data_IF_110247505745
#
_entry.id   IF_110247505745
#
_cell.length_a   1.000
_cell.length_b   1.000
_cell.length_c   1.000
_cell.angle_alpha   90.00
_cell.angle_beta   90.00
_cell.angle_gamma   90.00
#
_symmetry.space_group_name_H-M   'P 1'
#
loop_
_entity.id
_entity.type
_entity.pdbx_description
1 polymer ?
#
# COMPACT_ATOMS: atom_id res chain seq x y z
N UNK A 1 -3.51 -23.13 -5.10
CA UNK A 1 -3.25 -23.82 -3.48
C UNK A 1 -4.39 -22.11 -2.89
N UNK A 2 -5.19 -22.22 -2.38
CA UNK A 2 -6.36 -21.21 -1.57
C UNK A 2 -7.16 -21.17 -0.73
N UNK A 3 -6.69 -22.43 -0.52
CA UNK A 3 -7.61 -23.38 1.37
C UNK A 3 -7.29 -23.13 2.38
N UNK A 4 -6.42 -21.83 2.70
CA UNK A 4 -6.69 -21.63 4.35
C UNK A 4 -7.36 -20.01 4.22
N UNK A 5 -7.84 -19.51 3.70
CA UNK A 5 -9.04 -18.69 3.81
C UNK A 5 -10.57 -19.09 4.47
N UNK A 6 -10.74 -19.86 4.00
CA UNK A 6 -11.70 -20.84 4.25
C UNK A 6 -12.01 -21.29 5.66
N UNK A 7 -10.69 -22.31 6.29
CA UNK A 7 -10.38 -22.93 7.23
C UNK A 7 -10.34 -21.82 8.56
N UNK A 8 -9.99 -20.67 8.42
CA UNK A 8 -9.55 -20.08 9.23
C UNK A 8 -10.95 -18.92 9.36
N UNK A 9 -11.97 -19.04 8.63
CA UNK A 9 -13.29 -18.63 9.22
C UNK A 9 -14.27 -19.14 9.71
N UNK A 10 -13.83 -19.70 9.58
CA UNK A 10 -14.94 -21.44 11.11
C UNK A 10 -13.83 -21.40 12.12
N UNK A 11 -12.63 -21.46 12.33
CA UNK A 11 -11.88 -21.41 13.43
C UNK A 11 -12.38 -20.43 14.68
N UNK A 12 -12.16 -19.28 13.95
CA UNK A 12 -12.81 -17.83 14.59
C UNK A 12 -14.15 -17.68 14.94
N UNK A 13 -15.34 -18.52 14.25
CA UNK A 13 -16.48 -17.96 14.69
C UNK A 13 -17.41 -19.87 15.30
N UNK A 14 -16.61 -19.78 16.43
CA UNK A 14 -17.75 -21.30 16.61
C UNK A 14 -19.02 -20.71 17.24
N UNK A 15 -19.85 -21.13 16.38
CA UNK A 15 -21.58 -21.06 16.10
C UNK A 15 -21.76 -21.66 17.75
N UNK A 16 -22.77 -21.26 18.75
CA UNK A 16 -22.70 -21.62 19.71
C UNK A 16 -22.32 -20.79 21.35
N UNK A 17 -23.01 -19.61 22.04
CA UNK A 17 -23.52 -19.68 23.50
C UNK A 17 -21.85 -19.55 24.25
N UNK A 18 -21.31 -18.89 24.41
CA UNK A 18 -20.01 -18.58 25.73
C UNK A 18 -20.94 -17.56 26.79
N UNK A 19 -20.09 -18.02 28.03
CA UNK A 19 -20.40 -17.21 29.17
C UNK A 19 -20.01 -16.08 28.81
N UNK A 20 -20.54 -15.46 30.09
CA UNK A 20 -20.40 -13.57 30.25
C UNK A 20 -18.74 -13.34 29.91
N UNK A 21 -18.26 -14.01 30.75
CA UNK A 21 -16.31 -13.79 30.25
C UNK A 21 -15.72 -13.64 29.03
N UNK A 22 -15.89 -14.75 28.48
CA UNK A 22 -15.86 -14.87 27.24
C UNK A 22 -16.47 -13.98 26.07
N UNK A 23 -17.67 -13.66 26.26
CA UNK A 23 -18.51 -12.75 25.51
C UNK A 23 -18.38 -11.19 25.65
N UNK A 24 -17.65 -10.78 26.61
CA UNK A 24 -16.73 -9.07 26.22
C UNK A 24 -15.34 -9.29 25.76
N UNK A 25 -14.61 -10.44 25.74
CA UNK A 25 -13.42 -10.69 24.86
C UNK A 25 -13.94 -11.17 23.35
N UNK A 26 -14.99 -11.67 23.48
CA UNK A 26 -15.32 -12.11 21.87
C UNK A 26 -15.99 -11.30 21.62
N UNK A 27 -16.57 -10.05 22.41
CA UNK A 27 -16.88 -8.55 21.33
C UNK A 27 -15.60 -7.88 21.04
N UNK A 28 -14.76 -7.46 22.22
CA UNK A 28 -13.78 -6.99 21.83
C UNK A 28 -12.49 -7.55 20.34
N UNK A 29 -12.41 -8.86 20.11
CA UNK A 29 -12.45 -9.48 19.14
C UNK A 29 -13.20 -9.05 18.01
N UNK A 30 -14.26 -9.57 18.20
CA UNK A 30 -15.20 -9.07 16.94
C UNK A 30 -15.46 -7.80 16.82
N UNK A 31 -15.37 -7.08 17.41
CA UNK A 31 -15.02 -5.24 17.08
C UNK A 31 -13.94 -5.37 16.34
N UNK A 32 -12.35 -5.85 16.95
CA UNK A 32 -10.99 -5.38 16.34
C UNK A 32 -10.97 -6.05 14.73
N UNK A 33 -11.76 -7.23 14.88
CA UNK A 33 -11.69 -8.19 13.39
C UNK A 33 -12.98 -7.50 12.53
N UNK A 34 -14.04 -6.94 13.19
CA UNK A 34 -14.94 -6.07 12.02
C UNK A 34 -14.15 -4.75 11.99
N UNK A 35 -13.08 -3.97 12.55
CA UNK A 35 -12.57 -2.99 12.12
C UNK A 35 -11.01 -3.70 11.14
N UNK A 36 -10.96 -4.76 11.41
CA UNK A 36 -9.82 -5.11 10.28
C UNK A 36 -10.34 -6.12 8.83
N UNK A 37 -11.62 -6.29 8.72
CA UNK A 37 -12.14 -7.44 8.01
C UNK A 37 -12.00 -6.05 6.53
N UNK A 38 -11.92 -6.97 5.97
CA UNK A 38 -12.22 -6.16 4.16
C UNK A 38 -13.59 -5.63 4.40
N UNK A 39 -13.72 -4.79 3.50
CA UNK A 39 -15.76 -4.62 3.57
C UNK A 39 -15.74 -5.63 2.42
N UNK A 40 -16.88 -6.62 3.19
CA UNK A 40 -17.32 -7.46 2.77
C UNK A 40 -18.98 -7.42 1.86
N UNK A 41 -19.35 -6.04 1.77
CA UNK A 41 -20.44 -5.36 1.56
C UNK A 41 -20.86 -5.49 0.19
N UNK A 42 -20.95 -6.49 -0.89
CA UNK A 42 -21.26 -6.63 -2.19
C UNK A 42 -21.93 -5.81 -2.82
N UNK A 43 -21.86 -4.79 -2.29
CA UNK A 43 -22.58 -3.46 -3.37
C UNK A 43 -21.57 -2.51 -3.72
N UNK A 44 -22.12 -2.52 -5.21
CA UNK A 44 -20.89 -1.81 -6.16
C UNK A 44 -20.89 -0.15 -5.97
N UNK A 45 -21.46 0.51 -4.96
CA UNK A 45 -21.57 1.66 -4.37
C UNK A 45 -21.57 2.09 -3.20
N UNK A 46 -20.79 1.56 -2.00
CA UNK A 46 -20.46 1.54 -0.68
C UNK A 46 -19.89 2.26 -0.54
N UNK A 47 -19.48 3.48 0.21
CA UNK A 47 -18.55 4.59 0.46
C UNK A 47 -17.62 4.05 0.92
N UNK A 48 -17.76 3.08 1.87
CA UNK A 48 -16.63 2.36 2.82
C UNK A 48 -15.92 1.54 2.13
N UNK A 49 -15.71 1.12 0.71
CA UNK A 49 -15.35 0.08 -0.06
C UNK A 49 -13.99 0.79 -0.87
N UNK A 50 -14.66 2.34 -1.35
CA UNK A 50 -13.50 3.52 -1.43
C UNK A 50 -12.68 3.83 -0.41
N UNK A 51 -13.22 4.50 0.59
CA UNK A 51 -12.49 4.67 1.57
C UNK A 51 -10.99 3.98 1.56
N UNK A 52 -11.62 2.63 1.66
CA UNK A 52 -11.21 1.27 2.51
C UNK A 52 -9.70 1.26 1.09
N UNK A 53 -10.21 1.50 -0.69
CA UNK A 53 -9.73 1.40 -1.65
C UNK A 53 -8.61 2.44 -1.87
N UNK A 54 -9.00 3.66 -1.26
CA UNK A 54 -8.31 4.69 -1.47
C UNK A 54 -7.14 4.75 -0.36
N UNK A 55 -7.67 4.42 0.81
CA UNK A 55 -6.40 4.47 1.90
C UNK A 55 -5.53 3.31 1.66
N UNK A 56 -5.99 2.00 1.13
CA UNK A 56 -5.09 0.51 0.85
C UNK A 56 -4.14 1.26 -0.41
N UNK A 57 -4.70 1.85 -1.54
CA UNK A 57 -3.99 2.61 -2.53
C UNK A 57 -2.75 3.37 -1.94
N UNK A 58 -2.87 4.33 -1.41
CA UNK A 58 -2.24 5.19 -0.73
C UNK A 58 -1.17 4.91 0.43
N UNK A 59 -1.52 3.76 1.27
CA UNK A 59 -0.55 3.04 2.20
C UNK A 59 0.43 2.45 1.29
N UNK A 60 -0.35 1.82 0.29
CA UNK A 60 1.24 1.31 -1.02
C UNK A 60 1.86 2.15 -1.68
N UNK A 61 1.22 3.08 -2.13
CA UNK A 61 1.83 4.28 -2.87
C UNK A 61 3.24 5.17 -2.18
N UNK A 62 2.65 5.68 -1.03
CA UNK A 62 3.86 6.38 -0.15
C UNK A 62 5.13 5.88 0.39
N UNK A 63 5.27 4.40 1.01
CA UNK A 63 6.45 4.34 1.00
C UNK A 63 7.43 3.92 -0.37
N UNK A 64 7.35 3.98 -1.68
CA UNK A 64 7.73 4.27 -3.17
C UNK A 64 8.07 5.81 -3.12
N UNK A 65 7.26 6.64 -2.78
CA UNK A 65 7.54 7.95 -2.75
C UNK A 65 8.14 8.71 -1.91
N UNK A 66 8.72 7.85 -0.65
CA UNK A 66 9.25 8.77 0.72
C UNK A 66 10.90 7.89 0.03
N UNK A 67 10.48 6.63 -0.57
CA UNK A 67 12.19 5.74 -0.73
C UNK A 67 12.70 6.61 -1.97
N UNK A 68 11.98 6.93 -3.23
CA UNK A 68 12.39 7.71 -4.50
C UNK A 68 12.97 9.12 -3.84
N UNK A 69 12.16 9.93 -3.18
CA UNK A 69 12.05 11.38 -2.66
C UNK A 69 13.68 11.25 -2.22
N UNK A 70 13.79 10.33 -0.37
CA UNK A 70 15.06 10.12 0.09
C UNK A 70 16.12 10.25 -1.14
N UNK A 71 16.01 9.18 -1.81
CA UNK A 71 17.85 8.79 -2.99
C UNK A 71 17.75 9.69 -3.69
N UNK A 72 16.29 10.53 -4.21
CA UNK A 72 16.72 11.72 -5.31
C UNK A 72 16.84 13.13 -4.96
N UNK A 73 16.34 13.25 -3.70
CA UNK A 73 16.27 14.66 -2.34
C UNK A 73 17.21 14.54 -1.33
N UNK A 74 17.04 13.91 -0.79
CA UNK A 74 17.80 13.68 0.66
C UNK A 74 19.78 13.00 -0.05
N UNK A 75 19.56 12.12 -0.23
CA UNK A 75 20.86 11.27 -0.44
C UNK A 75 21.80 12.16 -1.32
N UNK A 76 21.21 13.04 -1.84
CA UNK A 76 22.09 13.78 -3.11
C UNK A 76 23.07 15.55 -2.20
N UNK A 77 22.14 15.26 -1.16
CA UNK A 77 22.16 16.75 -0.13
C UNK A 77 23.08 16.54 1.00
N UNK A 78 23.18 15.30 1.14
CA UNK A 78 24.32 15.44 2.49
C UNK A 78 25.70 15.07 1.71
N UNK A 79 26.31 16.19 2.51
CA UNK A 79 27.55 16.51 2.01
C UNK A 79 28.48 15.31 2.83
N UNK A 80 29.35 14.64 2.10
CA UNK A 80 30.26 13.43 2.18
C UNK A 80 31.36 14.02 3.00
N UNK A 81 30.94 14.27 4.30
CA UNK A 81 31.82 14.64 5.29
C UNK A 81 31.64 13.42 6.75
N UNK A 82 32.92 13.00 6.17
CA UNK A 82 33.46 11.31 6.85
C UNK A 82 32.94 10.32 7.06
N UNK A 83 33.03 9.44 6.14
CA UNK A 83 33.05 7.99 6.09
C UNK A 83 33.62 7.42 6.91
N UNK A 84 34.19 7.32 8.04
CA UNK A 84 34.86 6.96 8.81
C UNK A 84 34.31 6.29 9.86
N UNK A 85 33.40 6.53 10.43
CA UNK A 85 32.68 6.35 12.07
C UNK A 85 32.15 5.01 12.18
N UNK A 86 31.84 4.04 13.00
CA UNK A 86 31.14 3.20 13.27
C UNK A 86 29.71 3.45 13.37
N UNK A 87 29.33 4.50 13.70
CA UNK A 87 28.14 5.26 13.98
C UNK A 87 27.47 5.23 12.61
N UNK A 88 28.32 5.96 11.70
CA UNK A 88 27.52 6.27 10.22
C UNK A 88 27.29 4.88 9.55
N UNK A 89 27.73 3.88 9.46
CA UNK A 89 26.91 2.41 8.78
C UNK A 89 25.73 2.43 9.34
N UNK A 90 25.73 2.10 10.73
CA UNK A 90 24.46 1.96 11.53
C UNK A 90 23.37 2.99 10.95
N UNK A 91 23.91 4.85 10.84
CA UNK A 91 22.91 5.31 10.31
C UNK A 91 22.08 5.08 8.99
N UNK A 92 23.32 4.86 8.08
CA UNK A 92 22.72 4.09 6.71
C UNK A 92 21.86 3.16 6.49
N UNK A 93 22.32 2.31 7.42
CA UNK A 93 21.71 1.12 6.89
C UNK A 93 20.28 0.83 7.97
N UNK A 94 20.20 1.65 8.94
CA UNK A 94 18.98 2.07 9.47
C UNK A 94 18.70 2.42 8.67
N UNK A 95 18.60 3.76 7.51
CA UNK A 95 18.11 4.53 6.82
C UNK A 95 17.43 3.66 5.53
N UNK A 96 18.22 2.93 4.96
CA UNK A 96 18.01 2.42 3.73
C UNK A 96 17.23 1.23 4.40
N UNK A 97 16.82 0.99 5.59
CA UNK A 97 15.81 -0.44 6.13
C UNK A 97 14.66 0.21 6.42
N UNK A 98 14.67 1.46 7.11
CA UNK A 98 13.18 2.16 7.01
C UNK A 98 12.94 2.84 5.29
N UNK A 99 13.40 3.22 4.42
CA UNK A 99 13.21 3.60 2.94
C UNK A 99 12.68 2.43 2.68
N UNK A 100 13.62 1.75 1.95
CA UNK A 100 13.88 0.05 1.14
C UNK A 100 12.94 -0.85 1.52
N UNK A 101 13.23 -1.45 2.62
CA UNK A 101 12.55 -2.32 3.36
C UNK A 101 10.83 -1.98 3.15
N UNK A 102 10.69 -0.92 3.65
CA UNK A 102 8.82 -0.61 3.53
C UNK A 102 8.64 -0.32 1.94
N UNK A 103 9.49 -0.18 1.03
CA UNK A 103 8.79 -0.26 -0.32
C UNK A 103 8.98 -1.36 -0.89
N UNK A 104 9.65 -2.74 -0.60
CA UNK A 104 9.59 -3.91 -0.83
C UNK A 104 8.34 -4.84 -0.25
N UNK A 105 8.16 -4.39 0.94
CA UNK A 105 6.48 -5.07 1.79
C UNK A 105 5.63 -4.26 0.83
N UNK A 106 5.55 -3.12 0.45
CA UNK A 106 4.50 -2.50 -0.40
C UNK A 106 4.24 -2.52 -1.73
N UNK A 107 5.78 -3.32 -2.13
CA UNK A 107 5.35 -3.75 -3.95
C UNK A 107 4.93 -5.51 -3.71
N UNK A 108 5.67 -6.32 -2.26
CA UNK A 108 4.98 -7.80 -2.11
C UNK A 108 3.14 -7.28 -2.35
N UNK A 109 3.42 -6.57 -1.29
CA UNK A 109 1.45 -6.10 -0.85
C UNK A 109 0.73 -6.43 -2.38
N UNK A 110 1.38 -5.25 -3.20
CA UNK A 110 0.55 -5.22 -4.70
C UNK A 110 0.52 -6.30 -5.31
N UNK A 111 2.13 -7.07 -5.28
CA UNK A 111 2.25 -8.53 -6.11
C UNK A 111 1.33 -9.88 -5.68
N UNK A 112 1.09 -10.01 -4.52
CA UNK A 112 0.69 -11.13 -4.06
C UNK A 112 -0.73 -10.73 -3.07
N UNK A 113 -0.59 -9.85 -2.43
CA UNK A 113 -1.47 -9.64 -1.58
C UNK A 113 -3.01 -8.92 -1.64
N UNK A 114 -2.74 -7.79 -2.61
CA UNK A 114 -4.25 -7.00 -3.38
C UNK A 114 -5.01 -7.74 -3.76
N UNK A 115 -5.77 -8.18 -3.04
CA UNK A 115 -7.26 -8.71 -3.28
C UNK A 115 -8.34 -7.79 -3.88
N UNK A 116 -7.74 -6.70 -3.87
CA UNK A 116 -9.05 -4.90 -4.29
C UNK A 116 -9.06 -5.00 -5.61
N UNK A 117 -10.77 -5.36 -5.73
CA UNK A 117 -11.24 -5.39 -6.82
C UNK A 117 -11.11 -4.10 -7.41
N UNK A 118 -11.28 -4.47 -8.91
CA UNK A 118 -10.82 -2.77 -10.11
C UNK A 118 -12.07 -2.04 -9.08
N UNK A 119 -11.55 -0.91 -8.44
CA UNK A 119 -12.42 0.57 -8.63
C UNK A 119 -12.47 1.00 -10.19
N UNK A 120 -13.62 1.00 -10.73
CA UNK A 120 -13.91 1.29 -12.19
C UNK A 120 -13.38 2.95 -12.34
N UNK A 121 -13.56 3.96 -11.50
CA UNK A 121 -13.08 5.22 -12.05
C UNK A 121 -11.87 5.59 -11.34
N UNK A 122 -11.23 6.31 -12.09
CA UNK A 122 -9.75 6.73 -12.27
C UNK A 122 -9.83 7.92 -11.53
N UNK A 123 -10.63 8.92 -12.20
CA UNK A 123 -10.69 10.17 -11.64
C UNK A 123 -10.55 10.43 -10.11
N UNK A 124 -11.93 9.52 -9.81
CA UNK A 124 -12.31 9.61 -8.02
C UNK A 124 -10.98 8.76 -7.23
N UNK A 125 -10.37 8.35 -8.02
CA UNK A 125 -9.06 7.31 -7.15
C UNK A 125 -7.54 8.27 -7.18
N UNK A 126 -7.45 9.02 -8.02
CA UNK A 126 -6.15 9.91 -8.52
C UNK A 126 -6.70 11.23 -7.14
N UNK A 127 -8.23 11.38 -7.56
CA UNK A 127 -8.38 12.64 -6.51
C UNK A 127 -8.04 11.91 -5.01
N UNK A 128 -8.37 11.17 -5.15
CA UNK A 128 -8.59 10.19 -3.69
C UNK A 128 -6.90 10.23 -3.11
N UNK A 129 -6.18 9.96 -4.15
CA UNK A 129 -4.41 9.91 -3.51
C UNK A 129 -4.15 11.11 -2.98
N UNK A 130 -4.16 12.19 -4.27
CA UNK A 130 -3.74 13.60 -3.91
C UNK A 130 -4.88 14.08 -2.58
N UNK A 131 -5.53 13.52 -2.63
CA UNK A 131 -6.61 14.36 -0.86
C UNK A 131 -5.97 13.53 0.20
N UNK A 132 -5.72 12.44 0.10
CA UNK A 132 -4.63 12.07 1.44
C UNK A 132 -3.40 13.24 1.26
N UNK A 133 -2.66 13.05 0.41
CA UNK A 133 -1.19 13.36 -0.11
C UNK A 133 -1.40 15.10 0.57
N UNK A 134 -2.74 16.06 -0.13
CA UNK A 134 -3.07 17.51 0.34
C UNK A 134 -2.92 16.94 2.59
N UNK A 135 -3.58 16.20 2.84
CA UNK A 135 -3.92 15.61 4.35
C UNK A 135 -2.21 15.39 4.94
N UNK A 136 -1.45 14.82 4.30
CA UNK A 136 -0.65 14.45 5.01
C UNK A 136 0.19 16.29 4.96
N UNK A 137 0.20 17.06 3.81
CA UNK A 137 0.72 18.09 4.16
C UNK A 137 0.19 18.93 4.82
N UNK A 138 -0.96 19.09 5.53
CA UNK A 138 -1.68 19.70 6.12
C UNK A 138 -1.13 19.10 7.74
N UNK A 139 -1.32 17.46 7.91
CA UNK A 139 -0.27 17.30 9.32
C UNK A 139 1.13 17.53 9.10
N UNK A 140 1.73 17.69 8.68
CA UNK A 140 3.39 18.42 8.72
C UNK A 140 3.11 19.78 9.01
N UNK A 141 2.61 20.75 8.58
CA UNK A 141 2.13 22.02 9.51
C UNK A 141 1.96 21.67 10.73
N UNK A 142 0.85 20.93 10.96
CA UNK A 142 0.37 20.53 12.21
C UNK A 142 1.68 20.20 13.59
N UNK A 143 3.00 19.02 12.47
CA UNK A 143 4.34 19.00 13.47
C UNK A 143 4.86 20.02 13.62
N UNK A 144 5.16 20.68 12.72
CA UNK A 144 5.59 22.35 12.75
C UNK A 144 5.26 22.65 14.32
N UNK A 145 4.13 23.24 13.64
CA UNK A 145 3.77 24.06 14.65
C UNK A 145 3.31 23.07 16.34
N UNK A 146 4.02 22.10 16.68
CA UNK A 146 4.04 21.70 18.25
C UNK A 146 5.39 21.73 18.40
N UNK A 147 6.59 21.14 16.93
CA UNK A 147 7.87 20.83 17.36
C UNK A 147 8.90 21.83 16.97
N UNK A 148 8.55 23.03 16.45
CA UNK A 148 9.02 23.96 15.85
C UNK A 148 9.75 24.11 14.67
N UNK A 149 9.76 22.33 14.16
CA UNK A 149 10.79 21.67 12.99
C UNK A 149 9.95 21.08 12.06
N UNK A 150 9.85 21.28 10.92
CA UNK A 150 9.73 20.50 9.41
C UNK A 150 10.14 19.01 9.79
N UNK A 151 9.57 18.37 9.32
CA UNK A 151 9.60 17.08 9.05
C UNK A 151 10.66 16.61 8.13
N UNK A 152 10.50 17.91 7.00
CA UNK A 152 11.56 17.65 5.97
C UNK A 152 12.36 19.11 5.94
N UNK A 153 13.65 19.45 6.02
CA UNK A 153 13.90 20.82 5.35
C UNK A 153 13.64 20.94 4.85
N UNK A 154 13.58 20.40 3.31
CA UNK A 154 13.19 20.80 1.83
C UNK A 154 11.52 22.04 2.28
N UNK A 155 10.43 21.13 3.30
CA UNK A 155 9.34 22.13 3.19
C UNK A 155 9.58 23.40 3.99
N UNK A 156 10.93 23.38 4.40
CA UNK A 156 10.89 25.21 5.52
C UNK A 156 11.54 26.32 4.18
N UNK A 157 10.77 27.40 4.38
CA UNK A 157 10.94 28.26 3.41
C UNK A 157 12.19 29.04 3.49
N UNK A 158 12.97 29.12 5.10
CA UNK A 158 14.21 29.64 5.21
C UNK A 158 15.39 29.20 4.91
N UNK A 159 14.97 27.71 4.60
CA UNK A 159 16.35 26.98 4.10
C UNK A 159 16.10 27.17 2.52
N UNK A 160 15.13 26.63 1.99
CA UNK A 160 14.88 26.25 0.32
C UNK A 160 14.58 27.43 -0.68
N UNK A 161 13.70 28.99 0.00
CA UNK A 161 12.93 29.76 -0.70
C UNK A 161 11.38 28.78 -0.70
N UNK A 162 10.29 29.93 -0.69
CA UNK A 162 9.26 29.78 -1.06
C UNK A 162 9.11 28.90 -2.38
N UNK A 163 10.28 29.88 -3.23
CA UNK A 163 10.27 28.84 -4.80
C UNK A 163 10.78 27.47 -4.63
N UNK A 164 12.28 26.86 -3.96
CA UNK A 164 12.59 25.45 -3.50
C UNK A 164 11.07 24.55 -2.87
N UNK A 165 10.77 25.62 -2.03
CA UNK A 165 9.29 24.23 -1.23
C UNK A 165 8.31 24.10 -2.45
N UNK A 166 7.77 25.14 -3.28
CA UNK A 166 6.94 24.94 -4.36
C UNK A 166 6.98 23.76 -5.65
N UNK A 167 8.90 23.95 -5.70
CA UNK A 167 9.14 23.01 -6.91
C UNK A 167 9.31 21.85 -6.39
N UNK A 168 9.70 21.55 -5.00
CA UNK A 168 10.15 19.98 -4.86
C UNK A 168 8.48 19.54 -4.39
N UNK A 169 7.06 20.32 -3.78
CA UNK A 169 5.88 19.82 -3.51
C UNK A 169 5.69 19.34 -4.86
N UNK A 170 5.08 20.31 -6.42
CA UNK A 170 5.13 19.87 -7.47
C UNK A 170 6.25 18.48 -7.75
N UNK A 171 7.36 18.27 -7.53
CA UNK A 171 8.04 17.12 -8.08
C UNK A 171 7.34 15.67 -7.48
N UNK A 172 7.30 15.99 -5.75
CA UNK A 172 6.86 15.10 -5.12
C UNK A 172 5.12 14.37 -5.43
N UNK A 173 4.16 15.52 -6.01
CA UNK A 173 3.00 15.28 -6.75
C UNK A 173 2.91 14.55 -8.18
N UNK A 174 4.09 15.04 -8.94
CA UNK A 174 4.21 14.24 -10.31
C UNK A 174 4.69 12.81 -9.89
N UNK A 175 5.80 12.43 -8.86
CA UNK A 175 6.12 11.26 -8.52
C UNK A 175 4.80 10.53 -8.10
N UNK A 176 3.75 11.04 -7.30
CA UNK A 176 2.42 10.24 -6.48
C UNK A 176 1.76 10.15 -7.57
N UNK A 177 1.69 10.65 -8.46
CA UNK A 177 0.93 10.19 -9.67
C UNK A 177 1.34 9.41 -10.22
N UNK A 178 3.15 9.47 -10.67
CA UNK A 178 3.66 8.55 -11.68
C UNK A 178 3.72 7.30 -10.72
N UNK A 179 4.09 6.93 -9.74
CA UNK A 179 4.17 5.58 -8.63
C UNK A 179 3.02 5.05 -9.18
N UNK A 180 1.74 5.99 -8.90
CA UNK A 180 0.20 5.38 -9.02
C UNK A 180 -0.29 5.11 -9.71
N UNK A 181 0.11 5.12 -11.16
CA UNK A 181 0.13 4.74 -12.60
C UNK A 181 1.22 3.36 -12.64
N UNK A 182 2.01 3.39 -12.10
CA UNK A 182 2.78 2.21 -12.20
C UNK A 182 2.73 0.94 -11.78
N UNK A 183 1.57 1.20 -10.53
CA UNK A 183 1.21 0.46 -9.61
C UNK A 183 -0.30 -0.14 -10.57
N UNK A 184 -0.93 0.70 -10.94
CA UNK A 184 -2.13 0.23 -11.88
C UNK A 184 -1.71 -0.89 -12.95
N UNK A 185 -0.34 -0.83 -13.85
CA UNK A 185 0.51 -0.83 -14.42
C UNK A 185 0.77 -2.90 -14.20
N UNK A 186 1.06 -2.62 -12.57
CA UNK A 186 1.28 -3.76 -12.41
C UNK A 186 0.21 -4.67 -11.80
N UNK A 187 -0.64 -4.23 -11.55
CA UNK A 187 -2.12 -4.70 -11.22
C UNK A 187 -2.87 -5.28 -12.72
N UNK A 188 -2.58 -4.91 -13.66
CA UNK A 188 -2.95 -5.16 -15.06
C UNK A 188 -2.02 -6.44 -15.44
N UNK A 189 -0.76 -5.66 -15.36
CA UNK A 189 -0.25 -7.27 -15.81
C UNK A 189 -0.09 -8.60 -15.06
N UNK A 190 -0.38 -8.42 -13.39
CA UNK A 190 -1.13 -9.56 -12.68
C UNK A 190 -2.15 -10.16 -13.34
N UNK A 191 -3.26 -9.38 -13.50
CA UNK A 191 -4.48 -9.87 -13.50
C UNK A 191 -3.69 -10.60 -15.62
N UNK A 192 -3.14 -9.96 -15.92
CA UNK A 192 -3.11 -11.36 -17.29
C UNK A 192 -1.96 -12.35 -16.95
N UNK A 193 -1.07 -12.31 -16.19
CA UNK A 193 -0.63 -13.47 -15.44
C UNK A 193 -1.26 -14.49 -15.38
N UNK A 194 -2.77 -13.81 -13.90
CA UNK A 194 -2.88 -14.97 -13.27
C UNK A 194 -4.22 -15.84 -14.36
N UNK A 195 -4.50 -14.85 -15.38
CA UNK A 195 -5.44 -15.33 -16.12
C UNK A 195 -4.86 -16.43 -17.49
N UNK A 196 -3.85 -16.24 -17.77
CA UNK A 196 -2.75 -17.26 -18.31
C UNK A 196 -2.46 -18.27 -17.89
N UNK A 197 -1.92 -18.38 -16.46
CA UNK A 197 -2.01 -19.34 -15.78
C UNK A 197 -3.50 -20.40 -14.91
N UNK A 198 -4.78 -19.81 -15.45
CA UNK A 198 -5.56 -20.09 -15.06
C UNK A 198 -5.95 -21.11 -16.66
N UNK A 199 -5.98 -20.49 -17.56
CA UNK A 199 -6.05 -21.34 -19.16
C UNK A 199 -4.79 -22.64 -18.84
N UNK A 200 -3.49 -22.26 -18.52
CA UNK A 200 -2.81 -23.49 -18.86
C UNK A 200 -3.29 -24.36 -17.98
N UNK A 201 -3.88 -24.53 -17.05
CA UNK A 201 -3.92 -25.53 -16.03
C UNK A 201 -5.12 -25.39 -16.29
N UNK A 202 -6.44 -25.34 -17.13
CA UNK A 202 -7.74 -25.67 -17.81
C UNK A 202 -7.51 -26.88 -18.60
N UNK A 203 -6.26 -25.85 -19.81
CA UNK A 203 -5.51 -27.03 -20.73
C UNK A 203 -5.19 -28.33 -20.21
N UNK A 204 -4.32 -28.05 -19.23
CA UNK A 204 -3.56 -29.21 -18.57
C UNK A 204 -4.75 -29.91 -18.12
N UNK A 205 -5.89 -30.21 -17.44
CA UNK A 205 -6.81 -30.63 -16.67
C UNK A 205 -7.84 -31.43 -17.86
N UNK A 206 -8.01 -30.67 -19.09
CA UNK A 206 -8.52 -31.27 -20.20
C UNK A 206 -7.76 -32.07 -21.20
N UNK A 207 -6.82 -32.38 -20.75
CA UNK A 207 -5.65 -33.39 -21.65
C UNK A 207 -5.30 -34.53 -20.69
N UNK A 208 -5.47 -34.36 -19.26
CA UNK A 208 -5.74 -35.51 -18.20
C UNK A 208 -7.22 -35.62 -18.16
N UNK A 209 -8.31 -35.34 -18.33
CA UNK A 209 -9.63 -35.94 -18.28
C UNK A 209 -10.15 -36.56 -19.51
N UNK A 210 -9.15 -36.54 -20.71
CA UNK A 210 -9.85 -37.50 -22.19
C UNK A 210 -9.16 -38.65 -22.29
N UNK A 211 -10.06 -39.86 -22.18
CA UNK A 211 -9.63 -40.87 -23.08
C UNK A 211 -10.57 -40.41 -24.60
N UNK A 212 -9.28 -40.62 -25.64
CA UNK A 212 -9.27 -41.33 -26.85
C UNK A 212 -10.75 -40.52 -27.54
N UNK A 213 -10.51 -38.99 -27.95
CA UNK A 213 -11.48 -38.76 -29.46
C UNK A 213 -12.94 -38.76 -29.70
N UNK A 214 -13.19 -37.88 -30.91
CA UNK A 214 -12.85 -37.42 -32.00
C UNK A 214 -13.49 -36.16 -32.78
N UNK A 215 -12.59 -35.94 -33.23
CA UNK A 215 -12.44 -34.88 -34.59
C UNK A 215 -14.04 -34.89 -35.03
N UNK A 216 -14.69 -33.35 -35.28
CA UNK A 216 -15.54 -32.98 -36.05
C UNK A 216 -14.99 -31.71 -36.28
#
# INVERSE_FOLDING_TARGET
MKMQSWTLQHILAPDGRLPPEKQAKGKFLAQTQALFSAPTSTDNNSKERFVFSTFYNASVTFPFIVSIAYWLVVYPSEPVLDQGSKGERLHHFVLISITVLNSVIAFLEVMVLSSVRKQKDLATQIAGVIAIYLLYGIWTVFGHSVTGEYVYKYFDPDYAGWRGVATTDIFILSLTVTVFFAQRGLHALREILAWKAECDLSGRRERLTAPSCPHH
#
